data_IF_919108812753
#
_entry.id   IF_919108812753
#
_cell.length_a   1.000
_cell.length_b   1.000
_cell.length_c   1.000
_cell.angle_alpha   90.00
_cell.angle_beta   90.00
_cell.angle_gamma   90.00
#
_symmetry.space_group_name_H-M   'P 1'
#
loop_
_entity.id
_entity.type
_entity.pdbx_description
1 polymer ?
#
# COMPACT_ATOMS: atom_id res chain seq x y z
N UNK A 1 -24.47 12.12 13.29
CA UNK A 1 -23.26 11.75 13.12
C UNK A 1 -22.12 12.46 12.76
N UNK A 2 -21.52 13.66 13.32
CA UNK A 2 -20.42 14.23 12.85
C UNK A 2 -19.64 14.12 11.77
N UNK A 3 -19.33 14.94 11.17
CA UNK A 3 -18.21 14.52 9.75
C UNK A 3 -16.52 14.30 10.63
N UNK A 4 -16.78 14.46 11.62
CA UNK A 4 -15.27 14.36 12.44
C UNK A 4 -15.85 12.50 12.97
N UNK A 5 -16.25 11.93 13.14
CA UNK A 5 -17.03 10.59 13.83
C UNK A 5 -16.33 9.48 12.55
N UNK A 6 -16.68 10.08 11.22
CA UNK A 6 -16.29 9.23 9.75
C UNK A 6 -14.74 9.29 9.72
N UNK A 7 -14.01 9.87 10.06
CA UNK A 7 -12.39 10.01 9.76
C UNK A 7 -11.94 9.05 11.06
N UNK A 8 -12.43 8.33 12.23
CA UNK A 8 -11.77 7.92 12.99
C UNK A 8 -12.21 5.97 13.08
N UNK A 9 -13.20 5.82 11.75
CA UNK A 9 -12.92 3.97 11.72
C UNK A 9 -11.51 3.55 11.14
N UNK A 10 -11.27 2.92 11.82
CA UNK A 10 -9.99 1.83 11.83
C UNK A 10 -10.98 0.57 10.85
N UNK A 11 -9.93 0.26 10.21
CA UNK A 11 -10.42 -0.93 9.35
C UNK A 11 -10.92 -1.91 10.24
N UNK A 12 -12.24 -2.69 9.98
CA UNK A 12 -12.48 -3.59 10.77
C UNK A 12 -11.73 -4.82 10.35
N UNK A 13 -11.24 -5.74 11.63
CA UNK A 13 -11.04 -6.84 11.27
C UNK A 13 -11.20 -7.83 12.18
N UNK A 14 -12.77 -8.88 11.64
CA UNK A 14 -13.00 -9.60 12.53
C UNK A 14 -12.45 -10.91 12.91
N UNK A 15 -11.22 -10.95 12.79
CA UNK A 15 -10.25 -12.08 12.96
C UNK A 15 -9.03 -11.49 14.53
N UNK A 16 -9.60 -10.09 14.80
CA UNK A 16 -8.64 -9.72 15.59
C UNK A 16 -9.03 -10.44 17.19
N UNK A 17 -7.51 -11.35 17.59
CA UNK A 17 -7.90 -12.25 18.88
C UNK A 17 -8.10 -13.34 18.35
N UNK A 18 -8.40 -13.97 17.12
CA UNK A 18 -8.41 -15.42 16.72
C UNK A 18 -7.39 -16.02 15.87
N UNK A 19 -7.17 -17.78 16.52
CA UNK A 19 -6.11 -18.27 15.79
C UNK A 19 -6.28 -18.39 14.25
N UNK A 20 -7.51 -18.51 13.89
CA UNK A 20 -7.83 -18.85 12.64
C UNK A 20 -8.58 -17.83 12.23
N UNK A 21 -7.63 -17.19 10.81
CA UNK A 21 -8.07 -16.21 10.04
C UNK A 21 -9.59 -16.40 8.91
N UNK A 22 -9.62 -17.59 8.40
CA UNK A 22 -10.57 -18.26 7.77
C UNK A 22 -12.25 -17.80 8.56
N UNK A 23 -12.63 -16.99 8.88
CA UNK A 23 -14.02 -16.38 8.65
C UNK A 23 -15.29 -16.87 8.39
N UNK A 24 -16.15 -17.62 8.72
CA UNK A 24 -17.57 -17.85 8.06
C UNK A 24 -18.36 -16.52 8.24
N UNK A 25 -18.59 -16.01 6.53
CA UNK A 25 -18.99 -15.09 5.91
C UNK A 25 -20.86 -14.64 6.65
N UNK A 26 -20.86 -15.08 7.20
CA UNK A 26 -22.44 -15.04 8.58
C UNK A 26 -21.83 -14.28 9.75
N UNK A 27 -20.73 -14.77 9.96
CA UNK A 27 -20.02 -13.88 11.32
C UNK A 27 -19.49 -12.28 10.83
N UNK A 28 -19.07 -12.43 9.97
CA UNK A 28 -18.68 -11.24 9.14
C UNK A 28 -20.32 -10.24 8.95
N UNK A 29 -20.83 -10.52 8.27
CA UNK A 29 -22.14 -9.81 8.21
C UNK A 29 -22.49 -9.39 9.42
N UNK A 30 -22.85 -10.39 10.24
CA UNK A 30 -23.00 -10.02 11.82
C UNK A 30 -22.40 -8.81 12.68
N UNK A 31 -20.70 -8.99 12.32
CA UNK A 31 -20.30 -7.44 13.31
C UNK A 31 -20.32 -6.50 12.56
N UNK A 32 -20.16 -6.90 11.41
CA UNK A 32 -20.33 -5.45 10.14
C UNK A 32 -22.00 -4.57 10.60
N UNK A 33 -22.98 -5.73 10.81
CA UNK A 33 -24.31 -4.72 10.80
C UNK A 33 -24.44 -4.51 12.32
N UNK A 34 -23.49 -4.90 13.13
CA UNK A 34 -23.44 -3.94 14.37
C UNK A 34 -22.83 -2.87 14.44
N UNK A 35 -22.43 -2.46 13.44
CA UNK A 35 -21.25 -0.96 13.56
C UNK A 35 -22.22 -0.10 12.48
N UNK A 36 -23.24 -0.71 11.50
CA UNK A 36 -23.57 0.10 10.33
C UNK A 36 -25.04 -0.19 10.56
N UNK A 37 -25.19 -1.08 11.74
CA UNK A 37 -27.30 -1.01 11.56
C UNK A 37 -27.73 -2.21 11.56
N UNK A 38 -28.43 -3.15 11.73
CA UNK A 38 -29.16 -3.95 10.90
C UNK A 38 -30.30 -3.82 10.53
N UNK A 39 -30.63 -4.14 9.58
CA UNK A 39 -32.10 -4.44 8.79
C UNK A 39 -32.95 -5.27 8.96
N UNK A 40 -34.18 -5.20 8.63
CA UNK A 40 -35.09 -6.40 8.76
C UNK A 40 -34.70 -6.85 7.65
N UNK A 41 -34.39 -8.78 7.59
CA UNK A 41 -34.62 -9.21 6.53
C UNK A 41 -35.73 -9.24 5.37
N UNK A 42 -35.63 -9.11 4.19
CA UNK A 42 -36.53 -9.36 3.53
C UNK A 42 -36.88 -11.17 2.65
N UNK A 43 -37.69 -11.85 3.73
CA UNK A 43 -37.62 -13.05 3.57
C UNK A 43 -38.86 -13.75 2.53
N UNK A 44 -38.98 -12.93 1.70
CA UNK A 44 -40.03 -13.06 0.78
C UNK A 44 -39.09 -12.97 -0.89
N UNK A 45 -38.19 -13.31 -0.85
CA UNK A 45 -37.22 -13.33 -2.06
C UNK A 45 -37.58 -14.76 -2.63
N UNK A 46 -37.84 -14.83 -3.79
CA UNK A 46 -37.66 -16.25 -4.27
C UNK A 46 -36.42 -16.01 -4.79
N UNK A 47 -35.92 -17.61 -4.69
CA UNK A 47 -34.75 -17.36 -5.16
C UNK A 47 -34.91 -17.89 -6.87
N UNK A 48 -34.67 -17.66 -7.69
CA UNK A 48 -34.71 -18.50 -9.17
C UNK A 48 -33.55 -18.97 -9.32
N UNK A 49 -34.06 -19.89 -9.52
CA UNK A 49 -32.92 -20.95 -10.07
C UNK A 49 -32.22 -21.36 -11.36
N UNK A 50 -32.45 -20.69 -11.83
CA UNK A 50 -32.44 -20.90 -13.60
C UNK A 50 -30.42 -20.70 -13.68
N UNK A 51 -30.05 -20.59 -13.46
CA UNK A 51 -29.01 -20.13 -14.01
C UNK A 51 -27.51 -20.90 -13.58
N UNK A 52 -26.40 -21.23 -14.33
CA UNK A 52 -25.35 -21.84 -14.67
C UNK A 52 -24.60 -21.76 -13.58
N UNK A 53 -25.00 -21.20 -12.32
CA UNK A 53 -24.33 -20.97 -10.87
C UNK A 53 -24.79 -21.91 -10.23
N UNK A 54 -24.27 -22.14 -8.73
CA UNK A 54 -24.74 -22.62 -7.81
C UNK A 54 -25.44 -21.74 -6.35
N UNK A 55 -26.21 -21.88 -6.30
CA UNK A 55 -26.94 -21.03 -4.94
C UNK A 55 -26.56 -22.31 -4.22
N UNK A 56 -25.73 -21.74 -3.02
CA UNK A 56 -25.12 -22.07 -1.97
C UNK A 56 -25.46 -21.55 -0.43
N UNK A 57 -26.15 -22.36 0.37
CA UNK A 57 -26.19 -21.86 1.85
C UNK A 57 -25.03 -21.18 2.07
N UNK A 58 -25.42 -19.88 3.12
CA UNK A 58 -24.52 -18.65 3.25
C UNK A 58 -23.39 -19.58 4.32
N UNK A 59 -24.05 -20.51 4.97
CA UNK A 59 -23.33 -20.85 5.90
C UNK A 59 -22.16 -21.87 5.30
N UNK A 60 -22.36 -22.28 4.39
CA UNK A 60 -20.99 -22.75 3.64
C UNK A 60 -19.65 -21.84 3.13
N UNK A 61 -20.44 -20.57 2.86
CA UNK A 61 -19.21 -19.17 2.56
C UNK A 61 -18.33 -18.93 3.06
N UNK A 62 -16.98 -18.83 3.19
CA UNK A 62 -16.13 -18.54 4.29
C UNK A 62 -15.44 -17.68 3.14
N UNK A 63 -14.72 -16.50 3.80
CA UNK A 63 -13.84 -15.37 3.57
C UNK A 63 -12.63 -15.57 3.88
N UNK A 64 -11.53 -15.63 3.64
CA UNK A 64 -10.06 -15.97 3.46
C UNK A 64 -9.51 -15.01 3.75
N UNK A 65 -9.07 -14.33 5.17
CA UNK A 65 -8.66 -12.79 5.15
C UNK A 65 -7.22 -12.83 5.27
N UNK A 66 -6.44 -14.11 4.92
CA UNK A 66 -5.07 -13.72 4.57
C UNK A 66 -5.19 -13.14 3.29
N UNK A 67 -6.17 -13.45 2.59
CA UNK A 67 -5.78 -13.49 1.18
C UNK A 67 -6.85 -12.45 0.40
N UNK A 68 -7.87 -11.58 1.30
CA UNK A 68 -8.99 -10.59 1.13
C UNK A 68 -8.77 -9.36 1.71
N UNK A 69 -9.11 -8.14 1.36
CA UNK A 69 -9.23 -7.19 2.22
C UNK A 69 -10.39 -7.36 2.85
N UNK A 70 -10.64 -6.77 4.39
CA UNK A 70 -11.62 -6.31 5.13
C UNK A 70 -12.95 -5.54 4.83
N UNK A 71 -13.79 -6.05 4.66
CA UNK A 71 -15.24 -5.49 4.30
C UNK A 71 -14.91 -3.88 4.79
N UNK A 72 -15.39 -2.95 3.63
CA UNK A 72 -15.22 -1.81 4.44
C UNK A 72 -17.05 -1.32 4.56
N UNK A 73 -17.04 -0.62 6.21
CA UNK A 73 -18.43 -0.64 6.55
C UNK A 73 -18.56 0.53 5.81
N UNK A 74 -18.19 1.69 5.44
CA UNK A 74 -18.51 2.72 4.58
C UNK A 74 -19.61 2.27 3.17
N UNK A 75 -18.40 1.21 2.62
CA UNK A 75 -18.81 1.11 1.03
C UNK A 75 -20.59 -0.20 0.86
N UNK A 76 -20.65 -0.69 2.70
CA UNK A 76 -21.77 -1.88 2.46
C UNK A 76 -23.20 -0.67 2.65
N UNK A 77 -22.69 0.32 3.47
CA UNK A 77 -23.47 1.65 3.86
C UNK A 77 -24.41 2.60 2.76
N UNK A 78 -23.23 2.31 1.74
CA UNK A 78 -23.81 3.24 0.49
C UNK A 78 -24.51 2.17 -0.27
N UNK A 79 -23.81 0.51 -0.19
CA UNK A 79 -24.53 -0.13 -1.35
C UNK A 79 -25.82 -0.65 -0.55
N UNK A 80 -26.46 -0.30 0.31
CA UNK A 80 -27.60 -0.86 1.60
C UNK A 80 -28.52 0.38 0.89
N UNK A 81 -27.75 1.52 0.83
CA UNK A 81 -28.96 2.66 -0.16
C UNK A 81 -29.00 2.67 -1.46
N UNK A 82 -28.69 1.68 -1.87
CA UNK A 82 -28.93 1.54 -3.55
C UNK A 82 -28.88 0.15 -3.87
N UNK A 83 -29.32 -0.24 -2.16
CA UNK A 83 -29.83 -1.96 -2.88
C UNK A 83 -30.52 -2.13 -4.01
N UNK A 84 -30.13 -2.99 -5.15
CA UNK A 84 -31.01 -3.61 -6.67
C UNK A 84 -30.54 -4.56 -6.57
N UNK A 85 -31.49 -5.54 -6.43
CA UNK A 85 -31.45 -6.92 -6.65
C UNK A 85 -30.78 -7.75 -7.94
N UNK A 86 -31.49 -7.12 -8.87
CA UNK A 86 -31.01 -6.97 -10.20
C UNK A 86 -29.54 -6.28 -10.55
N UNK A 87 -28.73 -6.01 -10.11
CA UNK A 87 -27.36 -5.33 -9.89
C UNK A 87 -26.49 -6.16 -9.10
N UNK A 88 -27.01 -7.29 -8.02
CA UNK A 88 -26.09 -8.08 -7.64
C UNK A 88 -25.32 -8.55 -8.15
N UNK A 89 -23.72 -8.78 -7.95
CA UNK A 89 -22.90 -9.28 -8.54
C UNK A 89 -22.51 -10.53 -7.30
N UNK A 90 -22.79 -12.07 -8.41
CA UNK A 90 -22.48 -13.13 -7.91
C UNK A 90 -20.96 -13.67 -7.09
N UNK A 91 -21.01 -14.08 -5.54
CA UNK A 91 -19.53 -14.12 -5.27
C UNK A 91 -18.82 -15.03 -6.26
N UNK A 92 -17.66 -14.62 -6.39
CA UNK A 92 -16.90 -15.81 -7.00
C UNK A 92 -16.12 -16.07 -6.03
N UNK A 93 -15.71 -17.32 -6.31
CA UNK A 93 -15.43 -18.82 -5.25
C UNK A 93 -14.46 -19.77 -5.95
N UNK A 94 -13.31 -19.89 -4.76
CA UNK A 94 -13.10 -21.51 -5.14
C UNK A 94 -13.56 -22.27 -3.83
N UNK A 95 -14.10 -23.51 -4.40
CA UNK A 95 -14.76 -24.49 -3.89
C UNK A 95 -13.64 -25.73 -3.54
N UNK A 96 -13.62 -25.81 -1.95
CA UNK A 96 -12.85 -27.05 -1.48
C UNK A 96 -13.70 -28.04 -1.32
N UNK A 97 -13.82 -29.57 -1.91
CA UNK A 97 -14.05 -30.49 -1.82
C UNK A 97 -13.90 -31.17 -0.57
N UNK A 98 -12.70 -31.12 -0.31
CA UNK A 98 -11.90 -31.54 1.18
C UNK A 98 -13.01 -30.92 2.26
N UNK A 99 -13.03 -29.99 2.22
CA UNK A 99 -13.56 -28.77 3.47
C UNK A 99 -15.08 -28.53 3.54
N UNK A 100 -15.23 -29.10 2.02
CA UNK A 100 -17.07 -28.82 1.66
C UNK A 100 -17.58 -27.09 2.37
N UNK A 101 -16.52 -26.39 1.52
CA UNK A 101 -16.72 -24.90 1.41
C UNK A 101 -16.09 -23.91 0.18
N UNK A 102 -16.87 -22.60 -0.07
CA UNK A 102 -16.82 -21.89 -0.80
C UNK A 102 -15.73 -20.66 0.09
N UNK A 103 -14.74 -20.67 -0.84
CA UNK A 103 -14.17 -19.83 -0.36
C UNK A 103 -13.85 -18.36 -1.02
N UNK A 104 -14.78 -17.22 -1.18
CA UNK A 104 -15.20 -16.09 -1.85
C UNK A 104 -13.73 -15.19 -1.69
N UNK A 105 -13.51 -15.20 -3.20
CA UNK A 105 -12.38 -14.42 -3.87
C UNK A 105 -12.68 -12.37 -4.19
N UNK A 106 -13.76 -12.54 -4.53
CA UNK A 106 -14.57 -11.26 -5.04
C UNK A 106 -16.46 -11.57 -4.65
N UNK A 107 -16.72 -9.99 -4.61
CA UNK A 107 -18.56 -9.89 -4.09
C UNK A 107 -18.57 -10.08 -2.69
N UNK A 108 -17.74 -10.00 -1.56
CA UNK A 108 -18.03 -10.16 -0.57
C UNK A 108 -18.88 -9.10 -0.13
N UNK A 109 -18.59 -7.89 -0.51
CA UNK A 109 -19.53 -6.54 0.10
C UNK A 109 -21.03 -6.64 -0.17
N UNK A 110 -21.56 -7.41 -1.68
CA UNK A 110 -23.02 -7.73 -2.15
C UNK A 110 -23.18 -9.38 -0.91
N UNK A 111 -22.07 -10.19 -0.97
CA UNK A 111 -22.72 -11.29 0.22
C UNK A 111 -23.06 -10.81 1.31
N UNK A 112 -22.47 -9.41 1.85
CA UNK A 112 -22.61 -9.09 3.45
C UNK A 112 -24.48 -8.51 3.22
N UNK A 113 -24.26 -7.86 2.04
CA UNK A 113 -26.08 -7.33 1.85
C UNK A 113 -27.09 -8.33 1.62
N UNK A 114 -26.36 -8.75 1.24
CA UNK A 114 -27.60 -10.13 0.52
C UNK A 114 -28.25 -10.52 1.55
N UNK A 115 -26.74 -11.28 2.47
CA UNK A 115 -27.38 -11.56 4.10
C UNK A 115 -28.17 -10.75 4.73
N UNK A 116 -27.49 -9.36 5.05
CA UNK A 116 -28.39 -8.80 5.76
C UNK A 116 -30.05 -8.52 4.82
N UNK A 117 -30.31 -8.42 3.83
CA UNK A 117 -31.53 -8.72 3.40
C UNK A 117 -32.43 -9.56 3.52
N UNK A 118 -31.89 -10.38 3.21
CA UNK A 118 -32.61 -11.94 3.31
C UNK A 118 -32.25 -13.19 4.20
N UNK A 119 -31.24 -12.78 5.38
CA UNK A 119 -31.48 -13.62 6.45
C UNK A 119 -30.13 -14.48 5.96
N UNK A 120 -29.64 -14.97 7.22
CA UNK A 120 -28.34 -15.63 7.53
C UNK A 120 -28.81 -17.34 7.05
N UNK A 121 -29.72 -17.85 6.93
CA UNK A 121 -30.45 -19.21 6.43
C UNK A 121 -30.05 -19.12 4.53
N UNK A 122 -30.38 -17.88 3.81
CA UNK A 122 -30.50 -17.68 2.80
C UNK A 122 -29.58 -18.21 1.68
N UNK A 123 -29.42 -18.52 0.54
CA UNK A 123 -28.86 -19.18 -0.18
C UNK A 123 -28.02 -17.77 -1.29
N UNK A 124 -26.97 -18.26 -1.29
CA UNK A 124 -26.11 -17.00 -1.81
C UNK A 124 -25.55 -17.38 -3.29
N UNK A 125 -26.22 -16.44 -4.38
CA UNK A 125 -25.37 -16.75 -5.42
C UNK A 125 -23.76 -16.66 -5.60
N UNK A 126 -23.22 -17.98 -6.15
CA UNK A 126 -21.88 -18.35 -6.56
C UNK A 126 -21.56 -18.84 -7.65
N UNK A 127 -20.32 -17.85 -7.84
CA UNK A 127 -19.55 -18.72 -9.36
C UNK A 127 -18.22 -19.41 -8.26
N UNK A 128 -18.10 -20.34 -9.27
CA UNK A 128 -17.00 -21.41 -8.32
C UNK A 128 -16.00 -21.87 -9.56
N UNK A 129 -15.27 -22.23 -9.07
CA UNK A 129 -13.48 -23.50 -9.45
C UNK A 129 -13.50 -24.17 -8.25
N UNK A 130 -13.76 -25.43 -9.01
CA UNK A 130 -13.41 -26.64 -7.47
C UNK A 130 -11.81 -26.86 -7.94
N UNK A 131 -11.13 -26.73 -6.51
CA UNK A 131 -9.90 -26.36 -6.57
C UNK A 131 -9.41 -26.27 -5.22
N UNK A 132 -8.06 -27.29 -4.60
CA UNK A 132 -8.18 -27.37 -3.21
C UNK A 132 -6.26 -26.54 -3.42
N UNK A 133 -5.81 -25.96 -4.34
CA UNK A 133 -4.84 -24.77 -4.49
C UNK A 133 -5.48 -23.49 -4.21
N UNK A 134 -5.03 -23.22 -3.02
CA UNK A 134 -6.14 -21.72 -2.21
C UNK A 134 -5.09 -20.77 -3.48
N UNK A 135 -4.21 -20.44 -3.88
CA UNK A 135 -4.08 -19.57 -4.99
C UNK A 135 -4.80 -18.95 -6.26
N UNK A 136 -5.56 -19.95 -6.03
CA UNK A 136 -6.86 -19.50 -7.11
C UNK A 136 -7.88 -18.57 -6.68
N UNK A 137 -8.10 -18.01 -5.43
CA UNK A 137 -8.49 -17.20 -4.91
C UNK A 137 -7.72 -15.90 -4.82
N UNK A 138 -6.49 -15.70 -5.04
CA UNK A 138 -5.53 -14.66 -5.19
C UNK A 138 -5.61 -14.65 -6.42
N UNK A 139 -5.58 -15.53 -7.49
CA UNK A 139 -5.85 -14.84 -8.75
C UNK A 139 -6.49 -14.63 -9.71
N UNK A 140 -8.08 -15.25 -9.20
CA UNK A 140 -9.80 -14.61 -9.18
C UNK A 140 -9.34 -13.18 -8.73
N UNK A 141 -8.93 -13.14 -7.61
CA UNK A 141 -8.65 -11.49 -7.06
C UNK A 141 -8.22 -10.88 -7.98
N UNK A 142 -7.19 -11.37 -8.68
CA UNK A 142 -6.27 -10.02 -9.02
C UNK A 142 -6.43 -9.92 -10.73
N UNK A 143 -7.63 -11.16 -11.19
CA UNK A 143 -7.63 -11.18 -12.15
C UNK A 143 -9.03 -10.11 -12.62
N UNK A 144 -10.35 -10.33 -11.42
CA UNK A 144 -10.93 -9.74 -11.37
C UNK A 144 -11.42 -7.94 -11.09
N UNK A 145 -10.34 -7.94 -10.23
CA UNK A 145 -9.47 -6.22 -10.11
C UNK A 145 -8.96 -5.38 -10.93
N UNK A 146 -8.52 -5.87 -12.44
CA UNK A 146 -7.90 -5.38 -13.29
C UNK A 146 -8.64 -4.86 -14.22
N UNK A 147 -9.78 -5.37 -14.64
CA UNK A 147 -11.26 -4.58 -15.33
C UNK A 147 -11.90 -3.52 -14.71
N UNK A 148 -11.95 -3.32 -13.11
CA UNK A 148 -12.84 -2.96 -12.31
C UNK A 148 -11.86 -1.41 -11.62
N UNK A 149 -12.82 -1.17 -10.32
CA UNK A 149 -11.71 -0.02 -9.93
C UNK A 149 -9.77 -0.53 -9.29
N UNK A 150 -9.02 0.07 -9.62
CA UNK A 150 -7.68 0.23 -8.96
C UNK A 150 -7.72 -1.06 -7.37
N UNK A 151 -7.35 -1.92 -7.62
CA UNK A 151 -6.83 -2.46 -5.92
C UNK A 151 -5.90 -1.38 -5.77
N UNK A 152 -5.77 -1.45 -3.92
CA UNK A 152 -4.63 -0.34 -3.90
C UNK A 152 -3.28 -1.20 -4.08
N UNK A 153 -2.37 -0.86 -4.87
CA UNK A 153 -0.90 -1.14 -4.84
C UNK A 153 -0.76 -2.54 -3.63
N UNK A 154 -0.94 -2.43 -2.54
CA UNK A 154 -0.06 -2.77 -1.35
C UNK A 154 -1.07 -4.28 -1.33
N UNK A 155 -2.78 -4.51 -1.76
CA UNK A 155 -3.15 -5.47 -1.68
C UNK A 155 -2.55 -6.74 -2.64
N UNK A 156 -2.65 -5.81 -4.10
CA UNK A 156 -1.54 -6.47 -5.10
C UNK A 156 -0.64 -7.17 -4.80
N UNK A 157 0.23 -6.52 -4.32
CA UNK A 157 1.79 -7.26 -3.57
C UNK A 157 1.80 -8.39 -2.55
N UNK A 158 0.79 -8.18 -2.25
CA UNK A 158 0.21 -8.96 -0.93
C UNK A 158 0.04 -10.49 -1.56
N UNK A 159 -0.81 -9.90 -2.30
CA UNK A 159 -1.44 -11.27 -3.02
C UNK A 159 0.33 -12.18 -3.49
N UNK A 160 1.00 -11.66 -4.35
CA UNK A 160 2.21 -11.84 -5.18
C UNK A 160 3.36 -12.22 -3.82
N UNK A 161 2.91 -11.76 -2.56
CA UNK A 161 3.86 -12.40 -1.83
C UNK A 161 3.31 -13.87 -1.62
N UNK A 162 2.39 -13.92 -1.36
CA UNK A 162 1.43 -15.28 -0.79
C UNK A 162 1.15 -16.31 -1.98
N UNK A 163 1.33 -15.71 -3.07
CA UNK A 163 0.84 -16.63 -4.37
C UNK A 163 2.97 -17.04 -4.20
N UNK A 164 3.73 -16.51 -3.82
CA UNK A 164 5.45 -16.67 -3.68
C UNK A 164 5.72 -16.50 -4.85
N UNK A 165 5.51 -15.29 -5.51
CA UNK A 165 5.85 -14.51 -6.74
C UNK A 165 7.25 -13.78 -6.24
N UNK A 166 8.06 -14.51 -6.77
CA UNK A 166 9.42 -14.55 -6.20
C UNK A 166 10.11 -13.35 -6.04
N UNK A 167 9.78 -12.31 -7.38
CA UNK A 167 10.13 -10.97 -6.98
C UNK A 167 9.21 -10.12 -5.83
N UNK A 168 8.07 -10.35 -5.34
CA UNK A 168 7.48 -10.21 -4.55
C UNK A 168 7.74 -10.36 -2.96
N UNK A 169 8.42 -11.86 -3.17
CA UNK A 169 9.06 -12.87 -2.11
C UNK A 169 10.41 -11.93 -1.95
N UNK A 170 11.09 -11.74 -2.78
CA UNK A 170 12.63 -10.82 -2.64
C UNK A 170 12.68 -9.73 -1.67
N UNK A 171 11.02 -8.93 -2.18
CA UNK A 171 11.24 -7.50 -1.86
C UNK A 171 10.55 -7.64 0.00
N UNK A 172 9.92 -8.34 0.19
CA UNK A 172 9.18 -8.35 1.50
C UNK A 172 10.31 -8.27 2.28
N UNK A 173 11.18 -9.58 2.27
CA UNK A 173 12.10 -10.33 2.55
C UNK A 173 13.44 -8.76 2.95
N UNK A 174 13.15 -8.30 1.99
CA UNK A 174 14.44 -6.99 1.58
C UNK A 174 13.95 -6.22 2.68
N UNK A 175 12.57 -5.65 2.95
CA UNK A 175 11.89 -5.22 4.02
C UNK A 175 12.21 -5.70 5.02
N UNK A 176 12.09 -6.75 5.34
CA UNK A 176 11.75 -7.11 6.77
C UNK A 176 13.19 -7.19 7.41
N UNK A 177 14.20 -8.10 6.41
CA UNK A 177 15.63 -7.89 6.86
C UNK A 177 16.00 -6.28 7.35
N UNK A 178 15.29 -5.32 6.89
CA UNK A 178 15.99 -3.76 7.09
C UNK A 178 15.37 -3.77 8.61
N UNK A 179 14.34 -4.61 9.10
CA UNK A 179 13.03 -4.09 10.41
C UNK A 179 12.19 -3.72 9.87
N UNK A 180 11.88 -2.76 8.95
CA UNK A 180 10.36 -2.12 8.41
C UNK A 180 9.72 -3.57 8.20
N UNK A 181 8.56 -2.98 7.58
CA UNK A 181 6.85 -3.95 7.57
C UNK A 181 6.42 -2.93 6.65
N UNK A 182 5.87 -3.44 5.21
CA UNK A 182 4.57 -2.91 4.56
C UNK A 182 3.38 -3.04 5.22
N UNK A 183 2.83 -1.88 4.88
CA UNK A 183 1.53 -1.90 5.39
C UNK A 183 0.07 -0.72 4.81
N UNK A 184 -0.83 -0.99 4.73
CA UNK A 184 -1.98 -0.18 4.34
C UNK A 184 -2.09 0.86 5.13
N UNK A 185 -1.85 2.14 5.29
CA UNK A 185 -2.51 3.75 5.66
C UNK A 185 -2.32 3.48 7.06
N UNK A 186 -1.04 2.84 7.45
CA UNK A 186 -0.88 3.03 8.82
C UNK A 186 0.90 3.68 8.70
N UNK A 187 0.37 4.13 10.22
CA UNK A 187 1.38 5.79 10.36
C UNK A 187 2.11 5.48 11.79
N UNK A 188 2.77 4.18 11.22
CA UNK A 188 3.88 3.74 12.42
C UNK A 188 5.11 3.66 12.30
N UNK A 189 5.75 3.68 13.00
CA UNK A 189 7.43 3.29 12.52
C UNK A 189 7.97 2.27 12.12
N UNK A 190 8.76 2.69 11.57
CA UNK A 190 9.24 1.39 10.05
C UNK A 190 8.20 1.07 8.81
N UNK A 191 7.16 1.29 9.20
CA UNK A 191 6.01 1.16 8.32
C UNK A 191 6.09 1.74 6.66
N UNK A 192 5.95 0.99 5.77
CA UNK A 192 6.15 1.26 4.12
C UNK A 192 4.64 1.26 3.62
N UNK A 193 3.84 2.69 3.17
CA UNK A 193 2.53 2.46 2.85
C UNK A 193 2.53 2.50 1.25
N UNK A 194 3.67 3.18 0.88
CA UNK A 194 3.74 3.27 -1.42
C UNK A 194 4.47 2.59 -1.40
N UNK A 195 3.96 1.25 -1.48
CA UNK A 195 4.33 -0.15 -2.39
C UNK A 195 5.13 0.25 -3.43
N UNK A 196 4.09 1.34 -4.52
CA UNK A 196 4.67 1.64 -5.89
C UNK A 196 5.98 2.20 -5.54
N UNK A 197 6.48 2.89 -4.99
CA UNK A 197 7.99 3.13 -4.32
C UNK A 197 8.93 2.40 -4.16
N UNK A 198 8.81 1.59 -3.52
CA UNK A 198 9.30 0.16 -3.25
C UNK A 198 9.90 -0.51 -4.66
N UNK A 199 8.58 -0.70 -5.23
CA UNK A 199 8.97 -1.60 -6.46
C UNK A 199 9.62 -0.96 -7.73
N UNK A 200 9.36 0.27 -7.81
CA UNK A 200 10.15 1.37 -8.27
C UNK A 200 11.91 1.59 -7.84
N UNK A 201 12.15 1.31 -6.58
CA UNK A 201 13.56 1.69 -5.64
C UNK A 201 13.69 0.17 -5.79
N UNK A 202 13.31 -1.06 -6.04
CA UNK A 202 13.87 -1.98 -6.52
C UNK A 202 14.38 -2.70 -7.63
N UNK A 203 13.69 -2.08 -8.54
CA UNK A 203 13.85 -1.98 -10.31
C UNK A 203 14.73 -1.48 -10.32
N UNK A 204 15.09 -0.13 -10.09
CA UNK A 204 15.85 0.89 -10.62
C UNK A 204 17.44 0.77 -9.40
N UNK A 205 17.48 1.00 -8.36
CA UNK A 205 18.49 0.73 -7.34
C UNK A 205 19.09 -0.71 -7.12
N UNK A 206 17.93 -1.65 -7.13
CA UNK A 206 18.43 -2.79 -6.78
C UNK A 206 17.92 -3.16 -5.35
N UNK A 207 18.11 -4.53 -4.88
CA UNK A 207 17.39 -4.56 -3.26
C UNK A 207 18.75 -4.31 -2.45
N UNK A 208 19.98 -4.52 -2.68
CA UNK A 208 21.16 -4.39 -1.59
C UNK A 208 21.07 -2.83 -1.24
N UNK A 209 21.12 -2.26 -2.40
CA UNK A 209 20.91 -0.22 -1.82
C UNK A 209 19.66 -0.25 -0.86
N UNK A 210 18.38 -0.61 -1.65
CA UNK A 210 17.25 -0.88 -0.92
C UNK A 210 17.08 -0.76 0.65
N UNK A 211 17.73 -1.70 0.61
CA UNK A 211 18.07 -2.79 1.71
C UNK A 211 18.85 -2.08 3.49
N UNK A 212 19.65 -1.25 2.53
CA UNK A 212 21.05 -0.30 3.17
C UNK A 212 20.00 1.05 3.66
N UNK A 213 19.58 1.21 2.68
CA UNK A 213 19.10 2.68 3.07
C UNK A 213 17.90 2.54 3.75
N UNK A 214 16.74 1.73 3.91
CA UNK A 214 15.84 1.15 4.81
C UNK A 214 16.51 1.21 6.17
N UNK A 215 17.56 -0.10 6.37
CA UNK A 215 18.49 -0.06 7.40
C UNK A 215 18.30 1.09 8.55
N UNK A 216 19.10 2.24 7.40
CA UNK A 216 19.81 3.07 7.82
C UNK A 216 18.77 4.41 8.58
N UNK A 217 17.60 4.39 7.79
CA UNK A 217 16.64 5.57 8.19
C UNK A 217 15.92 4.96 9.19
N UNK A 218 15.75 3.55 9.69
CA UNK A 218 15.59 3.19 11.10
C UNK A 218 16.33 3.03 11.91
N UNK A 219 17.94 3.42 11.73
CA UNK A 219 18.61 3.43 12.75
C UNK A 219 18.87 5.04 13.05
N UNK A 220 18.36 6.28 12.25
CA UNK A 220 18.60 7.55 12.67
C UNK A 220 16.84 8.26 12.95
N UNK A 221 16.15 7.53 12.25
CA UNK A 221 15.20 8.14 12.31
C UNK A 221 13.52 6.89 13.08
N UNK A 222 14.08 6.16 14.12
CA UNK A 222 13.62 4.99 14.58
C UNK A 222 11.56 5.31 15.25
N UNK A 223 11.81 5.96 15.58
CA UNK A 223 10.41 6.49 15.55
C UNK A 223 8.90 6.79 14.70
N UNK A 224 10.17 7.19 13.72
CA UNK A 224 8.83 7.60 12.32
C UNK A 224 8.51 6.44 11.32
N UNK A 225 7.78 6.64 10.44
CA UNK A 225 7.35 5.42 9.14
C UNK A 225 8.54 6.61 8.32
N UNK A 226 8.47 4.98 7.37
CA UNK A 226 9.39 5.22 6.44
C UNK A 226 8.87 6.40 5.59
N UNK A 227 9.14 7.92 5.33
CA UNK A 227 8.73 8.41 3.96
C UNK A 227 9.42 7.84 2.76
N UNK A 228 8.95 7.82 1.91
CA UNK A 228 9.77 7.12 0.51
C UNK A 228 9.94 7.85 -0.22
N UNK A 229 9.25 9.45 -0.41
CA UNK A 229 10.37 11.08 -0.85
C UNK A 229 11.74 10.63 -0.18
N UNK A 230 11.99 10.85 1.11
CA UNK A 230 12.96 10.65 1.67
C UNK A 230 14.25 9.23 1.63
N UNK A 231 13.57 8.42 1.25
CA UNK A 231 13.94 7.01 0.89
C UNK A 231 14.75 7.61 -0.32
N UNK A 232 14.00 7.47 -1.09
CA UNK A 232 13.92 7.69 -2.48
C UNK A 232 15.27 8.58 -2.78
N UNK A 233 15.07 10.22 -2.39
CA UNK A 233 16.56 10.59 -2.07
C UNK A 233 17.71 10.36 -1.05
N UNK A 234 17.90 8.98 -0.53
CA UNK A 234 19.21 8.82 -0.54
C UNK A 234 19.35 7.27 -1.32
N UNK A 235 18.50 6.99 -2.04
CA UNK A 235 19.19 5.97 -3.13
C UNK A 235 19.62 6.87 -4.42
N UNK A 236 18.75 7.82 -4.40
CA UNK A 236 19.76 8.70 -5.52
C UNK A 236 21.16 9.56 -5.13
N UNK A 237 21.52 10.02 -3.86
CA UNK A 237 22.56 10.37 -2.84
C UNK A 237 23.14 9.25 -3.06
N UNK A 238 23.00 7.75 -2.61
CA UNK A 238 24.01 6.63 -3.01
C UNK A 238 24.49 6.34 -4.40
N UNK A 239 23.44 6.60 -5.26
CA UNK A 239 24.18 6.42 -6.72
C UNK A 239 24.90 7.82 -7.86
N UNK A 240 24.87 8.14 -6.84
CA UNK A 240 25.96 9.84 -7.72
C UNK A 240 26.98 9.59 -6.44
N UNK A 241 27.10 8.77 -5.41
CA UNK A 241 28.40 8.42 -4.75
C UNK A 241 29.19 7.61 -5.50
N UNK A 242 28.39 6.20 -6.18
CA UNK A 242 29.46 5.52 -6.64
C UNK A 242 29.05 5.80 -8.28
N UNK A 243 28.55 6.91 -9.05
CA UNK A 243 28.71 7.46 -10.04
C UNK A 243 30.14 8.03 -9.97
N UNK A 244 30.47 8.89 -8.95
CA UNK A 244 31.42 9.41 -8.66
C UNK A 244 32.89 8.91 -8.45
N UNK A 245 33.12 7.81 -8.41
CA UNK A 245 33.74 6.73 -7.57
C UNK A 245 33.95 6.82 -6.05
N UNK A 246 33.17 7.82 -5.89
CA UNK A 246 33.78 8.18 -3.99
C UNK A 246 32.76 7.29 -3.01
N UNK A 247 31.71 6.28 -3.43
CA UNK A 247 31.42 5.30 -2.36
C UNK A 247 32.45 4.79 -1.65
N UNK A 248 31.77 5.02 -0.54
CA UNK A 248 31.93 4.08 0.89
C UNK A 248 30.74 3.79 1.45
N UNK A 249 31.04 3.11 2.10
CA UNK A 249 29.85 2.41 3.59
C UNK A 249 29.90 3.19 4.41
N UNK A 250 31.27 3.71 4.94
CA UNK A 250 31.48 4.99 6.12
C UNK A 250 30.95 6.18 5.14
N UNK A 251 31.58 6.82 4.12
CA UNK A 251 30.58 8.06 3.89
C UNK A 251 29.39 8.44 3.68
N UNK A 252 28.64 6.93 3.13
CA UNK A 252 27.32 6.86 3.27
C UNK A 252 26.56 6.85 4.58
N UNK A 253 27.37 6.62 5.55
CA UNK A 253 27.17 6.32 6.85
C UNK A 253 26.73 7.52 7.46
N UNK A 254 27.97 8.39 7.15
CA UNK A 254 28.17 9.78 7.47
C UNK A 254 27.16 10.79 6.67
N UNK A 255 27.24 10.29 5.58
CA UNK A 255 25.72 11.36 4.77
C UNK A 255 24.47 11.37 5.78
N UNK A 256 24.02 10.08 5.94
CA UNK A 256 22.95 9.94 6.98
C UNK A 256 23.02 10.42 7.79
N UNK A 257 24.07 10.59 8.99
CA UNK A 257 24.36 11.06 10.54
C UNK A 257 24.07 12.57 9.77
N UNK A 258 24.86 13.27 8.92
CA UNK A 258 24.93 14.75 8.97
C UNK A 258 23.40 15.32 8.73
N UNK A 259 22.96 14.06 7.94
CA UNK A 259 20.77 14.50 7.68
C UNK A 259 20.48 15.00 8.87
N UNK A 260 20.35 13.07 9.35
CA UNK A 260 19.79 12.89 10.98
C UNK A 260 20.21 14.31 11.93
N UNK A 261 21.33 15.13 11.71
CA UNK A 261 21.63 16.26 12.79
C UNK A 261 20.93 17.50 12.17
N UNK A 262 20.45 17.86 10.68
CA UNK A 262 20.14 18.83 10.41
C UNK A 262 18.29 18.87 10.01
N UNK A 263 17.93 17.11 9.72
CA UNK A 263 16.32 17.35 9.91
C UNK A 263 16.35 16.42 10.77
N UNK A 264 15.06 17.25 12.04
CA UNK A 264 14.60 16.05 13.10
C UNK A 264 13.86 15.56 12.87
N UNK A 265 13.43 15.37 11.36
CA UNK A 265 12.02 14.59 11.30
C UNK A 265 12.09 13.90 9.93
N UNK A 266 12.46 12.75 9.32
CA UNK A 266 12.50 12.21 8.16
C UNK A 266 11.01 11.83 7.43
N UNK A 267 9.92 12.23 7.53
CA UNK A 267 9.01 12.28 7.42
C UNK A 267 8.63 13.59 6.75
N UNK A 268 9.05 14.81 7.68
CA UNK A 268 9.00 15.96 7.03
C UNK A 268 10.47 17.03 5.80
N UNK A 269 11.31 15.94 5.78
CA UNK A 269 12.17 16.26 5.31
C UNK A 269 11.90 16.86 3.66
N UNK A 270 11.49 16.32 2.99
CA UNK A 270 10.97 16.82 1.69
C UNK A 270 10.42 18.23 2.02
N UNK A 271 9.48 18.86 2.65
CA UNK A 271 9.12 19.98 3.39
C UNK A 271 10.38 21.11 3.37
N UNK A 272 11.31 20.44 4.71
CA UNK A 272 12.23 20.95 5.19
C UNK A 272 13.28 21.77 4.09
N UNK A 273 13.34 20.82 3.20
CA UNK A 273 14.32 21.33 2.42
C UNK A 273 14.22 22.26 1.45
N UNK A 274 12.26 22.26 1.36
CA UNK A 274 11.77 23.05 0.57
C UNK A 274 11.75 24.63 1.10
N UNK A 275 11.66 24.13 2.11
CA UNK A 275 11.77 25.67 3.43
C UNK A 275 13.19 26.37 3.26
N UNK A 276 13.99 25.50 3.53
CA UNK A 276 15.59 25.97 4.17
C UNK A 276 16.09 26.24 2.42
N UNK A 277 16.02 24.86 1.45
CA UNK A 277 16.94 25.60 0.50
C UNK A 277 16.70 26.06 -1.18
N UNK A 278 14.87 25.33 -1.13
CA UNK A 278 14.09 25.73 -2.14
C UNK A 278 13.96 26.99 -2.28
N UNK A 279 13.81 27.60 -1.35
CA UNK A 279 13.45 29.07 -0.48
C UNK A 279 14.64 29.98 -1.21
N UNK A 280 15.69 29.53 -0.58
CA UNK A 280 17.18 30.63 -0.61
C UNK A 280 17.80 29.75 -1.99
N UNK A 281 17.74 29.26 -2.33
CA UNK A 281 18.13 28.67 -3.68
C UNK A 281 17.24 28.51 -5.17
N UNK A 282 16.42 28.78 -5.39
CA UNK A 282 15.08 28.49 -6.22
C UNK A 282 15.64 28.12 -7.60
N UNK A 283 16.80 28.58 -8.31
CA UNK A 283 17.25 28.39 -9.32
C UNK A 283 18.00 26.92 -9.16
N UNK A 284 18.49 26.36 -8.34
CA UNK A 284 18.96 24.89 -7.96
C UNK A 284 18.10 23.80 -8.08
N UNK A 285 17.11 24.80 -7.54
CA UNK A 285 15.99 23.11 -7.76
C UNK A 285 14.73 23.46 -8.74
N UNK A 286 14.68 24.44 -9.35
CA UNK A 286 14.14 24.23 -10.56
C UNK A 286 14.06 23.12 -11.62
N UNK A 287 13.11 22.76 -11.82
CA UNK A 287 12.67 21.90 -13.03
C UNK A 287 13.02 19.96 -12.47
N UNK A 288 13.19 19.95 -11.05
CA UNK A 288 13.36 19.05 -10.60
C UNK A 288 12.09 18.34 -9.95
N UNK A 289 12.48 16.92 -10.06
CA UNK A 289 11.45 16.22 -9.59
C UNK A 289 11.72 15.76 -7.64
N UNK A 290 10.79 15.50 -7.42
CA UNK A 290 11.08 15.42 -5.65
C UNK A 290 12.22 14.42 -5.05
N UNK A 291 12.60 13.02 -6.12
CA UNK A 291 13.50 12.52 -6.23
C UNK A 291 14.72 13.16 -5.76
N UNK A 292 14.83 13.83 -7.08
CA UNK A 292 16.28 15.10 -7.20
C UNK A 292 16.03 16.23 -6.21
N UNK A 293 15.23 16.53 -6.22
CA UNK A 293 15.17 17.55 -4.80
C UNK A 293 15.40 17.40 -3.36
N UNK A 294 14.88 16.10 -2.70
CA UNK A 294 15.32 15.47 -1.96
C UNK A 294 17.24 15.29 -2.00
N UNK A 295 17.50 14.64 -2.57
CA UNK A 295 18.38 14.28 -3.06
C UNK A 295 19.74 15.37 -2.70
N UNK A 296 19.44 16.75 -3.87
CA UNK A 296 20.03 17.48 -3.27
C UNK A 296 20.16 18.16 -2.16
N UNK A 297 18.90 18.36 -1.41
CA UNK A 297 19.41 19.38 -0.67
C UNK A 297 19.78 17.98 0.70
N UNK A 298 19.76 17.10 0.74
CA UNK A 298 20.26 16.40 1.52
C UNK A 298 21.99 16.35 1.43
N UNK A 299 22.51 16.83 0.22
CA UNK A 299 23.98 16.54 -0.33
C UNK A 299 24.04 18.48 0.02
N UNK A 300 23.30 19.22 -0.03
CA UNK A 300 23.31 20.76 0.70
C UNK A 300 23.77 20.60 2.23
N UNK A 301 22.77 19.87 2.24
CA UNK A 301 22.57 19.84 4.17
C UNK A 301 24.09 19.56 4.57
N UNK A 302 24.73 17.97 4.14
CA UNK A 302 25.95 17.89 4.26
C UNK A 302 26.81 18.87 4.00
N UNK A 303 27.01 19.58 2.87
CA UNK A 303 28.59 20.20 2.26
C UNK A 303 27.95 21.63 3.71
N UNK A 304 26.97 21.61 3.89
CA UNK A 304 26.95 22.83 4.68
C UNK A 304 27.56 22.77 6.24
N UNK A 305 27.09 21.55 6.45
CA UNK A 305 27.60 20.83 8.19
C UNK A 305 28.92 20.56 7.86
N UNK A 306 29.49 20.15 7.28
CA UNK A 306 30.91 19.55 6.87
C UNK A 306 32.13 20.42 6.36
N UNK A 307 31.59 20.97 5.52
CA UNK A 307 32.18 22.04 4.59
C UNK A 307 33.09 21.01 3.51
N UNK A 308 32.55 20.38 3.50
CA UNK A 308 32.96 19.27 2.38
C UNK A 308 32.71 19.01 1.65
N UNK A 309 32.63 19.18 -0.10
CA UNK A 309 31.99 18.63 -1.14
C UNK A 309 31.86 17.28 -1.33
N UNK A 310 30.61 16.86 -1.47
CA UNK A 310 30.12 15.08 -1.61
C UNK A 310 30.62 14.71 -2.85
N UNK A 311 29.68 15.34 -3.80
CA UNK A 311 29.64 15.19 -5.27
C UNK A 311 29.41 16.25 -6.25
N UNK A 312 29.99 16.32 -7.57
CA UNK A 312 29.55 17.04 -8.23
C UNK A 312 27.97 17.04 -8.59
N UNK A 313 27.33 17.95 -8.33
CA UNK A 313 25.89 18.99 -8.30
C UNK A 313 25.33 18.13 -10.03
N UNK A 314 24.71 16.94 -10.04
CA UNK A 314 24.57 16.90 -11.57
C UNK A 314 23.16 17.92 -12.18
N UNK A 315 22.64 18.47 -10.66
CA UNK A 315 21.43 18.92 -11.29
C UNK A 315 21.54 20.04 -11.48
N UNK A 316 22.45 20.85 -11.03
CA UNK A 316 22.57 22.31 -11.78
C UNK A 316 22.77 22.66 -12.82
N UNK A 317 21.49 22.69 -13.17
CA UNK A 317 21.03 23.35 -14.82
C UNK A 317 22.11 24.35 -15.27
N UNK A 318 23.49 24.45 -15.75
CA UNK A 318 23.89 24.96 -16.31
C UNK A 318 23.03 26.24 -16.91
N UNK A 319 22.65 27.54 -16.55
CA UNK A 319 22.09 28.26 -17.03
C UNK A 319 23.21 28.81 -18.14
N UNK A 320 23.25 28.51 -19.57
CA UNK A 320 24.15 29.55 -20.13
C UNK A 320 23.71 30.94 -20.33
N UNK A 321 25.45 31.23 -19.54
CA UNK A 321 25.56 32.25 -18.82
C UNK A 321 24.97 33.59 -20.64
N UNK A 322 24.35 34.54 -19.91
CA UNK A 322 23.99 35.34 -21.04
C UNK A 322 25.33 36.02 -21.00
N UNK A 323 25.95 35.84 -21.79
CA UNK A 323 27.32 37.34 -22.10
C UNK A 323 26.33 38.59 -21.84
N UNK A 324 27.12 39.12 -20.60
CA UNK A 324 26.78 40.41 -21.08
C UNK A 324 27.36 40.83 -22.32
N UNK A 325 26.66 41.17 -23.64
CA UNK A 325 26.81 41.63 -24.31
C UNK A 325 25.59 43.17 -24.09
N UNK A 326 26.17 44.06 -23.24
CA UNK A 326 25.48 45.01 -23.36
C UNK A 326 26.77 46.22 -22.63
N UNK A 327 27.86 46.14 -23.52
CA UNK A 327 28.43 47.30 -23.13
C UNK A 327 29.30 47.47 -24.35
N UNK A 328 28.68 48.19 -25.52
CA UNK A 328 29.24 49.04 -26.83
C UNK A 328 27.93 49.46 -27.87
N UNK A 329 26.91 50.46 -27.37
CA UNK A 329 26.73 51.30 -28.30
C UNK A 329 26.37 52.56 -27.89
#
# INVERSE_FOLDING_TARGET
MSKSDELKMQPFDPSQGRKDKKVPIIQVARMVQKRIGAIKPNLQFEVQKALKFAWVPAELVYINYERQRWPEPKHIKKLRGKWNINCVTPLQCRYSASENRYYGSDGQQHTIEWIAQYGEQSHVPVFYVESEDENIESIQLLALNNDNEPMAKYFIHQQEVIMGIKEAVDLENCVTAAGCTTGYKKRTAGVITHISDLWMARDHYGLEALGQVLSKMLTYWPSEKIATATMLGFLKVRELLVEDDVYTDDLFEDVFYQASEFFENSDRLHNDIKDEFEVAYPTNYRGMGVREKVASGIIDAYEQRTGKTLVAKPFAITMPMVAEELEAA
#
